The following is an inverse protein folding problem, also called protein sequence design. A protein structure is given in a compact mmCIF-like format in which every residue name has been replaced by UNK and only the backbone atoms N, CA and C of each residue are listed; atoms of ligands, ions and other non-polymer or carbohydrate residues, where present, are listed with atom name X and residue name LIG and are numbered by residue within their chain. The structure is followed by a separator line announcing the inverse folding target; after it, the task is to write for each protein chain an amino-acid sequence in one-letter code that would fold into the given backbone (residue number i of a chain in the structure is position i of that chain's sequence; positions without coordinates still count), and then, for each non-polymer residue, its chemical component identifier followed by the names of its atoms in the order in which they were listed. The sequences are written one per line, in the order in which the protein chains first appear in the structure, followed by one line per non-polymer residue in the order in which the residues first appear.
data_IF_335332571028
#
_entry.id   IF_335332571028
#
_cell.length_a   1.000
_cell.length_b   1.000
_cell.length_c   1.000
_cell.angle_alpha   90.00
_cell.angle_beta   90.00
_cell.angle_gamma   90.00
#
_symmetry.space_group_name_H-M   'P 1'
#
loop_
_entity.id
_entity.type
_entity.pdbx_description
1 polymer ?
#
# COMPACT_ATOMS: atom_id res chain seq x y z
N UNK A 1 -21.17 -4.27 5.08
CA UNK A 1 -22.82 -4.90 4.60
C UNK A 1 -23.39 -4.16 5.68
N UNK A 2 -24.68 -3.46 5.71
CA UNK A 2 -25.86 -3.18 6.62
C UNK A 2 -26.03 -4.24 7.49
N UNK A 3 -25.97 -5.54 7.39
CA UNK A 3 -25.91 -7.06 7.77
C UNK A 3 -24.93 -7.36 8.46
N UNK A 4 -24.05 -6.74 9.34
CA UNK A 4 -23.31 -7.24 10.38
C UNK A 4 -23.95 -7.23 11.07
N UNK A 5 -24.46 -8.71 11.81
CA UNK A 5 -25.25 -8.94 13.04
C UNK A 5 -24.09 -9.02 13.95
N UNK A 6 -24.36 -8.62 15.42
CA UNK A 6 -23.49 -9.36 16.59
C UNK A 6 -23.76 -10.60 16.31
N UNK A 7 -22.26 -11.34 16.67
CA UNK A 7 -22.08 -12.86 16.04
C UNK A 7 -21.73 -13.46 15.49
N UNK A 8 -21.18 -12.86 14.40
CA UNK A 8 -19.98 -13.37 13.07
C UNK A 8 -18.27 -13.06 14.11
N UNK A 9 -17.75 -14.34 14.36
CA UNK A 9 -16.58 -14.05 14.68
C UNK A 9 -15.61 -13.00 13.76
N UNK A 10 -15.06 -12.45 14.55
CA UNK A 10 -14.09 -11.58 13.91
C UNK A 10 -13.89 -11.97 12.59
N UNK A 11 -13.15 -11.82 11.58
CA UNK A 11 -12.37 -12.35 10.56
C UNK A 11 -10.90 -11.87 10.81
N UNK A 12 -10.21 -12.80 11.30
CA UNK A 12 -8.75 -12.97 11.90
C UNK A 12 -7.69 -13.51 10.27
N UNK A 13 -7.29 -12.24 9.88
CA UNK A 13 -6.25 -12.56 8.65
C UNK A 13 -5.35 -12.21 9.42
N UNK A 14 -4.16 -13.34 8.97
CA UNK A 14 -2.48 -13.22 9.17
C UNK A 14 -1.63 -13.31 7.82
N UNK A 15 -0.96 -12.53 7.61
CA UNK A 15 0.33 -12.84 6.91
C UNK A 15 1.44 -12.78 7.20
N UNK A 16 2.63 -13.47 6.76
CA UNK A 16 4.09 -13.06 6.99
C UNK A 16 4.54 -13.01 5.40
N UNK A 17 5.04 -11.74 5.42
CA UNK A 17 5.83 -10.95 4.27
C UNK A 17 6.22 -10.01 4.51
N UNK A 18 7.58 -10.02 4.06
CA UNK A 18 8.97 -8.92 4.21
C UNK A 18 8.26 -7.52 4.13
N UNK A 19 8.83 -6.79 4.46
CA UNK A 19 8.41 -5.41 4.38
C UNK A 19 8.63 -5.02 3.05
N UNK A 20 9.73 -4.93 2.75
CA UNK A 20 10.55 -4.58 1.07
C UNK A 20 10.97 -5.92 0.47
N UNK A 21 9.89 -5.54 -0.96
CA UNK A 21 9.97 -7.38 -1.23
C UNK A 21 10.67 -6.57 -2.55
N UNK A 22 11.94 -7.41 -3.14
CA UNK A 22 12.75 -7.53 -3.94
C UNK A 22 12.23 -8.11 -5.40
N UNK A 23 12.27 -8.20 -6.49
CA UNK A 23 12.03 -9.25 -7.53
C UNK A 23 13.79 -9.91 -8.09
N UNK A 24 13.07 -10.55 -8.92
CA UNK A 24 14.41 -11.57 -9.79
C UNK A 24 15.67 -10.45 -9.95
N UNK A 25 15.28 -9.30 -10.69
CA UNK A 25 16.24 -8.03 -10.91
C UNK A 25 16.90 -7.83 -10.11
N UNK A 26 16.37 -7.88 -8.32
CA UNK A 26 16.90 -6.79 -7.08
C UNK A 26 16.40 -5.21 -7.29
N UNK A 27 15.44 -5.09 -8.13
CA UNK A 27 14.20 -4.23 -7.83
C UNK A 27 13.07 -3.69 -6.83
N UNK A 28 13.44 -3.02 -5.97
CA UNK A 28 11.86 -2.89 -5.00
C UNK A 28 10.65 -3.20 -5.81
N UNK A 29 10.21 -4.05 -5.59
CA UNK A 29 8.45 -3.87 -6.64
C UNK A 29 7.45 -4.27 -5.12
N UNK A 30 7.69 -4.03 -3.92
CA UNK A 30 6.58 -4.06 -3.17
C UNK A 30 7.27 -2.94 -1.69
N UNK A 31 6.33 -2.38 -1.30
CA UNK A 31 6.18 -2.22 0.16
C UNK A 31 5.46 -2.51 0.95
N UNK A 32 5.73 -2.88 2.27
CA UNK A 32 4.26 -3.82 3.36
C UNK A 32 4.72 -2.87 4.93
N UNK A 33 4.29 -1.78 5.25
CA UNK A 33 4.16 -1.15 6.18
C UNK A 33 2.57 -0.99 6.69
N UNK A 34 2.48 -1.53 7.87
CA UNK A 34 1.37 -0.89 8.49
C UNK A 34 1.38 -1.22 10.44
N UNK A 35 2.36 -0.25 10.96
CA UNK A 35 2.56 -0.08 12.16
C UNK A 35 1.44 -0.77 13.11
N UNK A 36 -0.16 -0.27 12.83
CA UNK A 36 -1.31 -0.98 13.31
C UNK A 36 -1.61 -2.37 13.41
N UNK A 37 -0.75 -3.08 12.52
CA UNK A 37 -0.73 -4.47 12.25
C UNK A 37 0.11 -5.69 12.23
N UNK A 38 1.13 -4.72 12.54
CA UNK A 38 2.33 -5.83 12.97
C UNK A 38 2.02 -6.61 14.02
N UNK A 39 2.20 -7.58 13.62
CA UNK A 39 1.90 -9.17 14.61
C UNK A 39 3.68 -9.44 14.92
N UNK A 40 3.69 -9.91 16.22
CA UNK A 40 5.07 -10.14 16.68
C UNK A 40 6.01 -10.80 16.02
N UNK A 41 6.91 -10.35 15.47
CA UNK A 41 8.33 -10.50 14.58
C UNK A 41 9.15 -11.67 14.65
N UNK A 42 8.79 -12.87 14.50
CA UNK A 42 9.07 -14.46 14.94
C UNK A 42 10.48 -14.43 13.98
N UNK A 43 11.90 -14.03 14.58
CA UNK A 43 13.27 -13.97 14.92
C UNK A 43 14.12 -14.70 15.50
N UNK A 44 15.43 -15.08 14.96
CA UNK A 44 16.76 -15.54 16.02
C UNK A 44 16.74 -14.29 16.77
N UNK A 45 17.21 -14.67 17.77
CA UNK A 45 17.72 -13.45 18.84
C UNK A 45 18.66 -12.57 18.56
N UNK A 46 19.31 -13.26 17.89
CA UNK A 46 20.63 -12.42 17.02
C UNK A 46 20.09 -11.27 16.56
N UNK A 47 19.19 -11.32 15.26
CA UNK A 47 18.89 -10.58 14.30
C UNK A 47 17.43 -9.65 14.63
N UNK A 48 16.91 -9.63 15.87
CA UNK A 48 15.53 -8.83 16.77
C UNK A 48 16.03 -7.57 16.57
N UNK A 49 17.56 -7.00 17.38
CA UNK A 49 17.81 -5.81 17.64
C UNK A 49 18.39 -5.02 16.29
N UNK A 50 18.84 -5.85 15.36
CA UNK A 50 19.09 -5.46 14.24
C UNK A 50 17.92 -5.23 13.31
N UNK A 51 17.44 -6.11 12.75
CA UNK A 51 15.90 -6.19 12.50
C UNK A 51 14.92 -4.86 13.08
N UNK A 52 14.82 -4.31 14.15
CA UNK A 52 14.25 -3.20 14.72
C UNK A 52 15.07 -1.63 14.55
N UNK A 53 16.63 -1.97 14.78
CA UNK A 53 17.15 -0.53 14.22
C UNK A 53 16.65 -0.16 12.54
N UNK A 54 16.49 -1.39 11.51
CA UNK A 54 16.50 -1.30 10.54
C UNK A 54 14.81 -0.72 9.68
N UNK A 55 14.15 -1.28 10.81
CA UNK A 55 12.44 -0.68 10.86
C UNK A 55 12.89 0.55 11.09
N UNK A 56 13.36 1.35 12.07
CA UNK A 56 13.37 2.49 12.97
C UNK A 56 13.96 3.59 11.82
N UNK A 57 14.69 2.83 10.86
CA UNK A 57 15.41 3.80 10.17
C UNK A 57 14.48 4.07 9.07
N UNK A 58 14.02 2.94 8.27
CA UNK A 58 13.41 3.07 7.07
C UNK A 58 11.85 4.08 7.90
N UNK A 59 11.25 4.11 8.84
CA UNK A 59 10.07 4.80 9.54
C UNK A 59 10.51 6.42 9.73
N UNK A 60 11.96 6.42 10.03
CA UNK A 60 12.93 7.58 9.66
C UNK A 60 12.69 8.50 8.39
N UNK A 61 12.09 7.72 7.28
CA UNK A 61 12.37 8.13 5.59
C UNK A 61 10.86 8.06 5.59
N UNK A 62 10.13 7.10 5.98
CA UNK A 62 8.78 7.27 5.83
C UNK A 62 8.15 9.01 6.30
N UNK A 63 8.63 9.37 7.38
CA UNK A 63 8.07 10.13 7.85
C UNK A 63 9.29 11.52 7.87
N UNK A 64 9.71 11.35 6.78
CA UNK A 64 10.84 12.23 6.66
C UNK A 64 9.62 13.52 5.38
N UNK A 65 9.56 14.94 6.53
CA UNK A 65 8.55 16.21 5.66
C UNK A 65 8.65 15.90 4.32
N UNK A 66 10.52 16.18 3.65
CA UNK A 66 10.59 16.13 2.05
C UNK A 66 10.23 15.07 1.33
N UNK A 67 10.31 14.06 2.08
CA UNK A 67 9.22 12.99 1.35
C UNK A 67 7.63 12.92 1.04
N UNK A 68 7.13 13.59 2.21
CA UNK A 68 5.80 13.62 2.16
C UNK A 68 4.59 14.64 1.07
N UNK A 69 3.91 14.53 0.00
CA UNK A 69 2.86 14.98 -0.86
C UNK A 69 2.01 15.13 0.34
N UNK A 70 1.22 16.42 0.46
CA UNK A 70 0.33 16.59 1.07
C UNK A 70 -0.62 17.53 0.15
N UNK A 71 -2.16 17.13 0.61
CA UNK A 71 -3.04 17.82 -0.58
C UNK A 71 -4.52 17.43 0.30
N UNK A 72 -5.65 18.49 0.12
CA UNK A 72 -6.83 18.30 0.63
C UNK A 72 -7.40 17.77 -0.12
N UNK A 73 -8.43 16.43 0.41
CA UNK A 73 -9.39 16.17 -0.97
C UNK A 73 -10.41 16.25 -0.62
N UNK A 74 -11.14 17.32 -1.38
CA UNK A 74 -12.72 17.62 -1.71
C UNK A 74 -13.89 16.87 -1.95
N UNK A 75 -15.17 17.37 -1.72
CA UNK A 75 -16.10 16.11 -2.33
C UNK A 75 -16.43 16.30 -3.37
N UNK A 76 -16.41 15.14 -4.14
CA UNK A 76 -16.53 14.87 -5.53
C UNK A 76 -14.54 14.71 -5.65
N UNK A 77 -13.64 14.68 -5.26
CA UNK A 77 -12.18 14.52 -5.27
C UNK A 77 -12.13 13.01 -5.24
N UNK A 78 -11.71 11.87 -6.41
CA UNK A 78 -11.07 10.77 -6.24
C UNK A 78 -9.67 10.56 -6.12
N UNK A 79 -9.05 9.78 -5.44
CA UNK A 79 -7.64 9.28 -5.09
C UNK A 79 -7.10 8.20 -5.54
N UNK A 80 -6.17 7.82 -6.95
CA UNK A 80 -6.17 6.27 -7.38
C UNK A 80 -4.66 6.04 -6.99
N UNK A 81 -3.61 5.38 -6.07
CA UNK A 81 -2.20 5.16 -6.05
C UNK A 81 -1.93 3.89 -5.84
N UNK A 82 -1.17 3.21 -6.23
CA UNK A 82 -0.47 1.94 -6.18
C UNK A 82 -0.07 1.98 -4.67
N UNK A 83 -0.83 1.07 -4.30
CA UNK A 83 -0.88 0.48 -2.60
C UNK A 83 0.33 -0.38 -2.70
N UNK A 84 0.88 -0.98 -3.41
CA UNK A 84 2.24 -1.84 -3.51
C UNK A 84 3.36 -1.10 -3.39
N UNK A 85 3.28 0.13 -3.44
CA UNK A 85 4.48 1.48 -3.67
C UNK A 85 3.74 2.59 -2.34
N UNK A 86 2.84 3.32 -2.48
CA UNK A 86 2.96 4.23 -1.78
C UNK A 86 1.97 4.11 -0.74
N UNK A 87 2.73 4.38 0.40
CA UNK A 87 2.07 4.65 1.94
C UNK A 87 1.37 5.64 1.53
N UNK A 88 0.29 5.96 2.33
CA UNK A 88 -0.74 6.53 2.59
C UNK A 88 -1.01 6.99 3.99
N UNK A 89 -1.53 8.10 4.54
CA UNK A 89 -2.39 8.62 6.01
C UNK A 89 -2.84 9.85 5.73
N UNK A 90 -3.47 10.52 6.77
CA UNK A 90 -4.26 11.90 7.32
C UNK A 90 -3.21 12.36 7.77
N UNK A 91 -3.61 13.75 7.73
CA UNK A 91 -3.45 14.59 9.32
C UNK A 91 -4.40 14.32 10.74
N UNK A 92 -4.52 14.89 11.29
CA UNK A 92 -5.76 14.66 12.52
C UNK A 92 -6.80 15.76 11.88
N UNK A 93 -8.19 15.78 12.00
CA UNK A 93 -8.90 16.30 12.08
C UNK A 93 -9.16 17.82 12.87
N UNK A 94 -9.77 19.07 12.59
CA UNK A 94 -10.49 19.49 13.57
C UNK A 94 -11.69 19.28 13.67
N UNK A 95 -11.89 19.62 15.48
CA UNK A 95 -13.27 18.94 16.00
C UNK A 95 -14.26 19.53 15.43
N UNK A 96 -13.86 20.92 14.98
CA UNK A 96 -15.19 21.61 14.73
C UNK A 96 -15.76 21.68 13.31
N UNK A 97 -15.47 21.04 12.55
CA UNK A 97 -15.99 20.32 11.26
C UNK A 97 -16.74 19.12 11.59
N UNK A 98 -17.57 19.06 10.47
CA UNK A 98 -18.66 18.15 9.99
C UNK A 98 -18.00 16.93 9.65
N UNK A 99 -18.62 15.80 10.07
CA UNK A 99 -18.01 14.44 9.86
C UNK A 99 -17.20 14.43 8.15
N UNK A 100 -16.85 13.58 8.07
CA UNK A 100 -16.13 13.42 7.31
C UNK A 100 -16.32 12.01 6.31
N UNK A 101 -16.54 11.71 5.11
CA UNK A 101 -16.74 10.17 4.61
C UNK A 101 -15.79 10.35 3.01
N UNK A 102 -15.50 8.98 3.52
CA UNK A 102 -14.60 8.74 2.32
C UNK A 102 -14.60 7.31 1.68
N UNK A 103 -15.27 6.86 0.72
CA UNK A 103 -15.32 5.68 0.27
C UNK A 103 -14.01 5.05 -0.78
N UNK A 104 -13.71 4.14 -0.14
CA UNK A 104 -12.45 3.43 -0.49
C UNK A 104 -12.87 1.96 -1.07
N UNK A 105 -12.37 1.55 -2.51
CA UNK A 105 -12.37 0.37 -2.81
C UNK A 105 -10.65 0.04 -3.65
N UNK A 106 -10.36 -1.11 -3.95
CA UNK A 106 -9.49 -1.64 -3.91
C UNK A 106 -9.37 -2.43 -5.22
N UNK A 107 -8.40 -2.15 -6.38
CA UNK A 107 -8.55 -2.78 -7.32
C UNK A 107 -7.20 -4.14 -8.16
N UNK A 108 -7.06 -4.85 -8.82
CA UNK A 108 -5.97 -5.47 -8.80
C UNK A 108 -5.21 -5.16 -9.78
N UNK A 109 -3.86 -5.11 -9.62
CA UNK A 109 -2.94 -4.50 -10.31
C UNK A 109 -3.06 -5.04 -11.60
N UNK A 110 -3.18 -6.65 -11.75
CA UNK A 110 -3.35 -7.06 -12.95
C UNK A 110 -4.12 -6.75 -14.05
N UNK A 111 -5.46 -6.54 -13.50
CA UNK A 111 -6.37 -5.58 -13.83
C UNK A 111 -6.27 -4.06 -14.74
N UNK A 112 -5.46 -3.52 -13.30
CA UNK A 112 -5.11 -2.08 -14.42
C UNK A 112 -4.27 -2.55 -15.41
N UNK A 113 -3.30 -3.03 -15.30
CA UNK A 113 -2.13 -3.28 -16.47
C UNK A 113 -2.52 -3.71 -17.76
N UNK A 114 -3.73 -4.59 -17.35
CA UNK A 114 -4.08 -5.57 -18.70
C UNK A 114 -5.03 -4.69 -19.52
N UNK A 115 -5.90 -3.83 -18.99
CA UNK A 115 -6.34 -2.44 -19.68
C UNK A 115 -5.53 -1.71 -19.87
N UNK A 116 -4.44 -0.95 -19.27
CA UNK A 116 -3.50 -0.34 -19.67
C UNK A 116 -2.65 -0.58 -21.07
N UNK A 117 -2.52 -2.30 -20.87
CA UNK A 117 -1.91 -2.71 -22.14
C UNK A 117 -2.57 -2.45 -23.64
N UNK A 118 -4.09 -2.89 -23.05
CA UNK A 118 -5.22 -2.46 -23.83
C UNK A 118 -4.90 -1.29 -24.88
N UNK A 119 -5.07 -0.45 -24.00
CA UNK A 119 -5.54 1.38 -24.51
C UNK A 119 -4.01 1.58 -24.68
N UNK A 120 -2.84 1.33 -24.53
CA UNK A 120 -1.38 1.52 -25.10
C UNK A 120 -1.70 0.80 -26.52
N UNK A 121 -2.02 -0.55 -26.94
CA UNK A 121 -1.88 -0.79 -28.26
C UNK A 121 -3.25 -0.46 -29.02
N UNK A 122 -4.04 0.55 -28.74
CA UNK A 122 -5.43 1.07 -29.27
C UNK A 122 -4.95 2.81 -29.65
N UNK A 123 -3.90 3.11 -28.70
CA UNK A 123 -3.85 4.63 -29.13
C UNK A 123 -2.81 5.23 -28.86
N UNK A 124 -1.73 4.13 -29.31
CA UNK A 124 0.19 4.14 -29.17
C UNK A 124 0.83 3.08 -29.67
N UNK A 125 0.08 2.26 -30.61
CA UNK A 125 0.53 1.02 -31.75
C UNK A 125 2.19 0.97 -31.39
N UNK A 126 2.74 2.20 -31.78
CA UNK A 126 4.37 1.60 -32.21
C UNK A 126 5.30 2.21 -31.02
N UNK A 127 4.57 1.99 -29.30
CA UNK A 127 5.60 1.92 -28.54
C UNK A 127 5.35 0.62 -27.82
N UNK A 128 6.58 0.07 -27.37
CA UNK A 128 6.37 -0.71 -26.83
C UNK A 128 5.51 -1.24 -25.63
N UNK A 129 5.14 -3.01 -25.83
CA UNK A 129 4.45 -3.21 -24.58
C UNK A 129 5.42 -3.34 -23.31
N UNK A 130 5.36 -2.38 -22.27
CA UNK A 130 5.91 -2.41 -21.06
C UNK A 130 5.33 -3.60 -20.10
N UNK A 131 6.17 -4.67 -19.79
CA UNK A 131 6.12 -5.71 -19.03
C UNK A 131 6.44 -4.91 -17.51
N UNK A 132 5.37 -5.40 -16.93
CA UNK A 132 5.65 -5.12 -15.04
C UNK A 132 5.95 -6.06 -14.26
N UNK A 133 7.24 -6.24 -13.59
CA UNK A 133 6.63 -7.05 -12.44
C UNK A 133 5.89 -7.19 -11.21
N UNK A 134 5.08 -7.78 -11.52
CA UNK A 134 3.80 -7.80 -10.09
C UNK A 134 4.09 -7.99 -9.42
N UNK A 135 3.78 -7.57 -8.12
CA UNK A 135 4.46 -8.18 -6.78
C UNK A 135 3.62 -9.53 -6.41
N UNK A 136 3.30 -10.29 -6.97
CA UNK A 136 3.17 -11.75 -7.10
C UNK A 136 3.80 -12.33 -8.02
N UNK A 137 4.99 -12.67 -7.87
CA UNK A 137 5.19 -14.15 -7.99
C UNK A 137 5.61 -14.72 -6.34
N UNK A 138 5.23 -15.99 -7.03
CA UNK A 138 4.82 -17.60 -5.59
C UNK A 138 6.08 -16.95 -4.62
#
# INVERSE_FOLDING_TARGET
DPKHAEGELPRWYRCTLPMIRIDDDQDVCGIRVNERQIAPIDLPHDQVVPTYRAIRNFLKIVYDPDLIISFPLKKGDGLIFNNQRVLHGRTAFKLEERGRQVLTNSVDLEDFYSNLRILKGRLKPQELIQTYSQGMVT
#
